data_IF_078288573394
#
_entry.id   IF_078288573394
#
_cell.length_a   1.000
_cell.length_b   1.000
_cell.length_c   1.000
_cell.angle_alpha   90.00
_cell.angle_beta   90.00
_cell.angle_gamma   90.00
#
_symmetry.space_group_name_H-M   'P 1'
#
loop_
_entity.id
_entity.type
_entity.pdbx_description
1 polymer ?
#
# COMPACT_ATOMS: atom_id res chain seq x y z
N UNK A 1 4.34 19.39 25.29
CA UNK A 1 4.16 18.02 24.62
C UNK A 1 2.73 17.22 24.34
N UNK A 2 2.44 17.00 23.14
CA UNK A 2 1.56 15.93 22.92
C UNK A 2 1.42 15.15 21.80
N UNK A 3 0.72 14.04 22.00
CA UNK A 3 0.72 13.18 20.35
C UNK A 3 -0.59 13.28 20.40
N UNK A 4 -0.72 13.14 19.22
CA UNK A 4 -2.51 13.45 18.22
C UNK A 4 -2.49 12.51 16.85
N UNK A 5 -3.61 12.06 16.73
CA UNK A 5 -3.76 11.49 15.44
C UNK A 5 -4.78 12.43 14.55
N UNK A 6 -4.25 12.21 13.36
CA UNK A 6 -4.86 12.89 12.33
C UNK A 6 -5.01 12.45 11.13
N UNK A 7 -5.90 12.65 10.17
CA UNK A 7 -6.03 12.46 8.50
C UNK A 7 -5.06 12.76 7.74
N UNK A 8 -4.70 12.17 6.87
CA UNK A 8 -3.33 12.44 5.66
C UNK A 8 -4.20 13.79 4.86
N UNK A 9 -3.22 14.79 4.93
CA UNK A 9 -3.43 16.06 4.34
C UNK A 9 -3.54 17.11 5.32
N UNK A 10 -3.81 16.98 6.79
CA UNK A 10 -3.95 17.87 8.17
C UNK A 10 -2.41 18.02 8.14
N UNK A 11 -2.54 19.45 8.32
CA UNK A 11 -1.20 20.51 8.47
C UNK A 11 -0.96 20.98 10.02
N UNK A 12 -0.21 19.90 10.86
CA UNK A 12 -0.48 20.39 12.02
C UNK A 12 0.28 21.52 12.26
N UNK A 13 1.40 21.98 11.61
CA UNK A 13 1.79 24.29 11.92
C UNK A 13 0.61 24.25 12.59
N UNK A 14 -0.30 24.53 11.35
CA UNK A 14 -1.66 25.08 11.00
C UNK A 14 -2.60 24.98 12.44
N UNK A 15 -2.85 23.42 12.45
CA UNK A 15 -3.36 22.93 13.94
C UNK A 15 -2.73 24.08 15.36
N UNK A 16 -1.61 23.63 15.15
CA UNK A 16 -0.48 24.61 16.44
C UNK A 16 -1.28 25.81 16.68
N UNK A 17 -0.97 26.33 15.64
CA UNK A 17 -1.31 28.06 15.02
C UNK A 17 -3.25 27.84 15.57
N UNK A 18 -3.93 27.38 14.88
CA UNK A 18 -5.48 27.24 15.64
C UNK A 18 -5.48 27.35 16.89
N UNK A 19 -5.18 26.55 17.72
CA UNK A 19 -5.01 25.99 19.16
C UNK A 19 -4.44 27.48 19.65
N UNK A 20 -3.16 28.40 19.38
CA UNK A 20 -2.74 28.82 19.61
C UNK A 20 -3.59 30.03 19.79
N UNK A 21 -4.42 30.48 19.22
CA UNK A 21 -5.67 31.60 18.89
C UNK A 21 -5.91 31.98 20.22
N UNK A 22 -6.46 30.63 21.08
CA UNK A 22 -7.28 30.58 22.17
C UNK A 22 -6.45 30.75 23.33
N UNK A 23 -4.86 30.89 23.08
CA UNK A 23 -3.96 30.57 24.57
C UNK A 23 -2.80 31.80 24.57
N UNK A 24 -3.23 32.70 23.24
CA UNK A 24 -2.43 34.12 23.47
C UNK A 24 -1.28 33.90 22.48
N UNK A 25 -1.55 32.93 21.59
CA UNK A 25 -0.28 32.44 20.52
C UNK A 25 0.35 31.22 20.97
N UNK A 26 0.59 30.18 19.60
CA UNK A 26 1.06 29.12 19.95
C UNK A 26 1.77 28.66 18.30
N UNK A 27 3.06 28.28 18.82
CA UNK A 27 4.12 27.39 17.16
C UNK A 27 4.38 26.25 17.32
N UNK A 28 4.99 25.56 16.70
CA UNK A 28 5.46 24.48 17.13
C UNK A 28 6.95 24.56 17.06
N UNK A 29 7.56 23.90 18.08
CA UNK A 29 8.71 23.72 18.66
C UNK A 29 9.59 22.70 17.58
N UNK A 30 8.89 21.26 17.65
CA UNK A 30 9.24 20.38 16.97
C UNK A 30 8.11 19.60 16.07
N UNK A 31 8.30 18.84 15.47
CA UNK A 31 7.01 17.57 15.23
C UNK A 31 8.19 16.69 14.86
N UNK A 32 7.58 14.91 15.44
CA UNK A 32 7.97 13.89 15.32
C UNK A 32 6.66 13.10 14.61
N UNK A 33 7.03 12.03 13.81
CA UNK A 33 5.93 11.13 13.29
C UNK A 33 6.37 9.74 13.92
N UNK A 34 5.13 9.24 14.24
CA UNK A 34 5.19 7.89 15.31
C UNK A 34 4.74 7.28 14.51
N UNK A 35 4.07 7.41 13.31
CA UNK A 35 3.13 6.37 12.88
C UNK A 35 2.64 6.85 11.50
N UNK A 36 2.66 5.90 10.85
CA UNK A 36 1.99 6.47 8.94
C UNK A 36 1.45 4.81 8.66
N UNK A 37 -0.32 5.04 8.56
CA UNK A 37 -0.92 4.08 8.49
C UNK A 37 -0.59 2.64 9.15
N UNK A 38 -0.08 1.62 8.54
CA UNK A 38 0.50 0.44 9.17
C UNK A 38 2.28 0.68 9.71
N UNK A 39 2.61 1.37 9.46
CA UNK A 39 4.13 1.76 9.32
C UNK A 39 4.45 2.89 10.74
N UNK A 40 4.94 1.89 11.69
CA UNK A 40 5.39 2.36 12.61
C UNK A 40 7.34 2.76 12.48
N UNK A 41 7.53 4.09 13.25
CA UNK A 41 9.04 4.83 13.53
C UNK A 41 10.10 3.38 13.73
N UNK A 42 9.49 2.57 14.84
CA UNK A 42 10.43 1.83 15.48
C UNK A 42 10.98 0.68 14.05
N UNK A 43 10.17 0.40 13.39
CA UNK A 43 10.16 -0.51 12.22
C UNK A 43 10.68 0.42 10.40
N UNK A 44 11.63 1.52 10.87
CA UNK A 44 12.10 2.57 9.62
C UNK A 44 13.50 2.35 10.33
N UNK A 45 14.29 2.23 9.11
CA UNK A 45 15.79 2.48 9.10
C UNK A 45 15.95 3.77 8.88
N UNK A 46 17.08 3.77 8.84
CA UNK A 46 18.32 5.07 8.66
C UNK A 46 18.59 4.83 7.23
N UNK A 47 18.81 5.99 6.73
CA UNK A 47 19.39 6.54 5.17
C UNK A 47 20.67 5.92 4.98
N UNK A 48 21.21 5.61 6.28
CA UNK A 48 22.77 5.14 6.29
C UNK A 48 22.93 3.36 6.12
N UNK A 49 22.09 2.72 6.71
CA UNK A 49 21.40 1.80 6.10
C UNK A 49 21.30 1.00 5.41
N UNK A 50 20.70 2.01 4.37
CA UNK A 50 19.66 1.47 2.98
C UNK A 50 20.96 1.82 2.15
N UNK A 51 21.55 2.74 2.39
CA UNK A 51 22.52 3.37 1.49
C UNK A 51 23.85 2.35 1.40
N UNK A 52 24.14 1.53 2.71
CA UNK A 52 25.32 0.44 3.06
C UNK A 52 24.67 -1.08 2.36
N UNK A 53 23.28 -1.38 2.24
CA UNK A 53 22.46 -2.41 1.80
C UNK A 53 22.58 -2.34 0.41
N UNK A 54 22.48 -1.19 -0.08
CA UNK A 54 22.82 -0.90 -1.62
C UNK A 54 23.88 -1.26 -2.66
N UNK A 55 24.81 -1.14 -1.42
CA UNK A 55 26.55 -0.69 -1.71
C UNK A 55 26.93 -2.33 -1.70
N UNK A 56 26.33 -3.54 -0.76
CA UNK A 56 26.67 -4.83 -0.51
C UNK A 56 25.65 -5.24 -1.70
N UNK A 57 24.58 -4.80 -2.20
CA UNK A 57 24.11 -5.53 -3.26
C UNK A 57 24.43 -5.42 -4.46
N UNK A 58 25.24 -4.32 -4.80
CA UNK A 58 25.82 -4.13 -6.40
C UNK A 58 27.58 -4.99 -6.13
N UNK A 59 27.65 -5.06 -4.43
CA UNK A 59 28.98 -6.20 -4.77
C UNK A 59 28.38 -7.49 -4.71
N UNK A 60 27.08 -7.65 -4.94
CA UNK A 60 26.51 -9.36 -5.09
C UNK A 60 26.17 -9.73 -4.25
N UNK A 61 25.97 -8.93 -2.82
CA UNK A 61 25.55 -9.89 -1.44
C UNK A 61 23.77 -8.79 -1.03
N UNK A 62 23.12 -9.46 -2.08
CA UNK A 62 21.38 -9.15 -2.15
C UNK A 62 20.47 -9.48 -0.54
N UNK A 63 21.27 -9.88 0.65
CA UNK A 63 20.80 -10.61 1.93
C UNK A 63 20.79 -8.91 2.71
N UNK A 64 21.57 -8.08 2.65
CA UNK A 64 20.95 -6.89 3.64
C UNK A 64 20.09 -6.01 3.22
N UNK A 65 20.05 -5.72 1.80
CA UNK A 65 18.31 -5.23 1.01
C UNK A 65 17.09 -6.14 1.21
N UNK A 66 17.30 -7.28 1.36
CA UNK A 66 16.07 -8.02 1.17
C UNK A 66 15.92 -8.14 2.35
N UNK A 67 16.50 -7.95 3.42
CA UNK A 67 16.41 -8.20 5.58
C UNK A 67 15.19 -6.53 5.45
N UNK A 68 15.88 -5.38 4.74
CA UNK A 68 15.03 -4.01 5.07
C UNK A 68 14.11 -3.98 4.53
N UNK A 69 13.67 -4.35 3.13
CA UNK A 69 12.60 -4.57 2.22
C UNK A 69 11.05 -5.03 2.75
N UNK A 70 10.22 -4.30 2.66
CA UNK A 70 8.77 -4.72 2.97
C UNK A 70 8.16 -5.47 1.85
N UNK A 71 7.88 -6.79 1.75
CA UNK A 71 7.22 -7.19 0.32
C UNK A 71 6.00 -6.68 0.37
N UNK A 72 5.87 -6.40 -1.57
CA UNK A 72 4.35 -5.59 -1.41
C UNK A 72 3.09 -6.57 -0.96
N UNK A 73 3.38 -7.51 -0.64
CA UNK A 73 2.15 -8.47 -0.37
C UNK A 73 1.58 -7.66 0.89
N UNK A 74 2.01 -7.02 2.26
CA UNK A 74 1.92 -5.97 2.88
C UNK A 74 0.86 -4.60 2.94
N UNK A 75 -0.29 -5.32 1.42
CA UNK A 75 -0.99 -4.07 1.01
C UNK A 75 -1.90 -4.61 0.91
N UNK A 76 -2.52 -5.96 1.89
CA UNK A 76 -2.82 -6.95 2.14
C UNK A 76 -3.62 -6.58 3.37
N UNK A 77 -2.74 -5.48 4.41
CA UNK A 77 -3.31 -5.03 5.90
C UNK A 77 -4.09 -3.55 5.33
N UNK A 78 -4.19 -3.16 4.00
CA UNK A 78 -4.44 -1.75 3.97
C UNK A 78 -5.71 -1.78 3.18
N UNK A 79 -5.54 -2.57 1.76
CA UNK A 79 -6.72 -2.55 0.67
C UNK A 79 -7.35 -4.03 1.06
N UNK A 80 -8.70 -4.55 0.67
CA UNK A 80 -9.11 -5.80 0.92
C UNK A 80 -8.75 -6.35 -0.20
N UNK A 81 -8.17 -7.84 -0.19
CA UNK A 81 -7.60 -8.63 -0.91
C UNK A 81 -9.11 -9.64 -1.33
N UNK A 82 -9.36 -10.46 -2.61
CA UNK A 82 -9.49 -11.28 -3.48
C UNK A 82 -8.39 -12.38 -3.79
N UNK A 83 -8.97 -13.30 -4.41
CA UNK A 83 -8.47 -14.03 -4.68
C UNK A 83 -8.67 -14.47 -6.15
N UNK A 84 -7.67 -14.77 -7.76
CA UNK A 84 -8.04 -14.28 -8.39
C UNK A 84 -7.68 -15.80 -9.15
N UNK A 85 -8.15 -16.72 -10.16
CA UNK A 85 -7.31 -17.45 -10.91
C UNK A 85 -6.84 -17.66 -11.51
N UNK A 86 -6.16 -19.01 -11.60
CA UNK A 86 -4.41 -18.80 -12.21
C UNK A 86 -4.69 -18.47 -13.64
N UNK A 87 -5.30 -18.83 -14.18
CA UNK A 87 -5.31 -18.45 -15.80
C UNK A 87 -5.71 -17.45 -16.03
N UNK A 88 -5.89 -16.24 -15.09
CA UNK A 88 -6.21 -14.79 -15.35
C UNK A 88 -4.48 -14.36 -15.08
N UNK A 89 -3.64 -14.39 -14.09
CA UNK A 89 -2.80 -14.05 -13.57
C UNK A 89 -2.09 -13.25 -15.07
N UNK A 90 -1.60 -14.29 -16.00
CA UNK A 90 -1.04 -14.01 -17.37
C UNK A 90 -1.55 -12.61 -18.08
N UNK A 91 -2.61 -12.30 -17.93
CA UNK A 91 -3.62 -11.52 -18.83
C UNK A 91 -3.88 -10.24 -17.29
N UNK A 92 -3.96 -10.66 -15.96
CA UNK A 92 -3.65 -9.14 -15.33
C UNK A 92 -2.66 -8.36 -14.99
N UNK A 93 -1.28 -9.06 -15.41
CA UNK A 93 0.05 -8.79 -15.55
C UNK A 93 0.30 -7.78 -16.47
N UNK A 94 -0.54 -8.33 -17.66
CA UNK A 94 -0.23 -7.14 -18.82
C UNK A 94 -1.35 -6.25 -19.00
N UNK A 95 -1.76 -6.19 -17.68
CA UNK A 95 -2.68 -4.67 -17.08
C UNK A 95 -4.27 -4.92 -17.52
N UNK A 96 -4.41 -5.82 -18.19
CA UNK A 96 -5.98 -6.64 -18.36
C UNK A 96 -7.20 -5.51 -17.04
N UNK A 97 -8.06 -5.44 -17.37
CA UNK A 97 -9.16 -5.42 -16.20
C UNK A 97 -9.51 -6.28 -15.37
N UNK A 98 -10.08 -6.46 -14.39
CA UNK A 98 -10.53 -6.99 -13.29
C UNK A 98 -12.14 -7.62 -13.53
N UNK A 99 -12.40 -8.82 -14.09
CA UNK A 99 -13.39 -9.17 -13.86
C UNK A 99 -14.01 -10.24 -13.23
N UNK A 100 -15.35 -10.53 -13.05
CA UNK A 100 -16.24 -11.41 -12.06
C UNK A 100 -15.73 -12.76 -12.16
N UNK A 101 -15.42 -12.53 -13.55
CA UNK A 101 -14.90 -14.28 -13.68
C UNK A 101 -13.84 -14.53 -13.28
N UNK A 102 -12.65 -13.58 -12.66
CA UNK A 102 -11.59 -13.99 -12.90
C UNK A 102 -11.29 -14.24 -11.05
N UNK A 103 -12.22 -14.13 -10.25
CA UNK A 103 -12.49 -14.77 -8.51
C UNK A 103 -12.20 -15.82 -8.75
N UNK A 104 -11.71 -16.18 -8.02
CA UNK A 104 -11.58 -18.04 -7.75
C UNK A 104 -13.18 -18.00 -6.69
N UNK A 105 -13.76 -17.09 -6.18
CA UNK A 105 -15.45 -17.16 -5.18
C UNK A 105 -15.84 -15.96 -5.32
N UNK A 106 -17.34 -15.97 -5.50
CA UNK A 106 -18.00 -14.37 -5.32
C UNK A 106 -18.00 -14.41 -3.90
N UNK A 107 -17.81 -14.81 -3.05
CA UNK A 107 -17.63 -14.40 -1.76
C UNK A 107 -16.54 -13.08 -1.88
N UNK A 108 -16.04 -13.39 -2.54
CA UNK A 108 -15.10 -12.25 -2.66
C UNK A 108 -15.50 -10.98 -3.39
N UNK A 109 -16.66 -10.85 -4.14
CA UNK A 109 -16.87 -9.81 -4.71
C UNK A 109 -17.58 -9.02 -3.22
N UNK A 110 -18.27 -9.68 -2.20
CA UNK A 110 -18.80 -9.57 -1.55
C UNK A 110 -18.33 -8.42 -0.57
N UNK A 111 -16.96 -9.04 0.02
CA UNK A 111 -16.14 -8.12 0.85
C UNK A 111 -15.52 -6.56 0.02
N UNK A 112 -15.64 -6.50 -1.37
CA UNK A 112 -15.33 -5.54 -1.74
C UNK A 112 -15.92 -4.08 -2.56
N UNK A 113 -17.27 -5.10 -2.27
CA UNK A 113 -19.14 -4.31 -2.80
C UNK A 113 -18.33 -2.05 -2.62
N UNK A 114 -18.08 -1.73 -1.21
CA UNK A 114 -18.32 -0.47 -0.55
C UNK A 114 -16.96 -0.18 -1.19
N UNK A 115 -15.72 -0.91 -1.59
CA UNK A 115 -14.64 -0.58 -1.50
C UNK A 115 -13.82 0.02 -2.87
N UNK A 116 -12.84 1.34 -2.32
CA UNK A 116 -12.53 2.17 -3.63
C UNK A 116 -11.42 1.20 -4.39
N UNK A 117 -10.49 0.40 -3.60
CA UNK A 117 -9.43 -0.08 -4.01
C UNK A 117 -9.73 -1.85 -3.60
N UNK A 118 -8.95 -2.74 -4.41
CA UNK A 118 -8.74 -4.17 -4.40
C UNK A 118 -7.52 -4.52 -4.68
N UNK A 119 -6.68 -5.22 -3.77
CA UNK A 119 -5.79 -6.31 -3.72
C UNK A 119 -5.66 -7.58 -4.47
N UNK A 120 -5.41 -7.36 -5.58
CA UNK A 120 -5.81 -8.82 -6.36
C UNK A 120 -4.49 -10.01 -5.82
N UNK A 121 -5.00 -11.14 -5.35
CA UNK A 121 -3.93 -12.30 -5.12
C UNK A 121 -4.11 -13.51 -5.88
N UNK A 122 -3.25 -14.42 -5.86
CA UNK A 122 -3.46 -16.19 -6.52
C UNK A 122 -2.28 -16.86 -5.51
N UNK A 123 -3.08 -17.44 -4.38
CA UNK A 123 -2.79 -18.23 -3.03
C UNK A 123 -1.68 -16.40 -2.29
N UNK A 124 -0.34 -16.49 -1.97
CA UNK A 124 0.43 -15.78 -1.60
C UNK A 124 0.73 -14.60 -2.56
N UNK A 125 1.15 -14.76 -4.00
CA UNK A 125 1.22 -13.96 -4.84
C UNK A 125 0.33 -12.92 -5.01
N UNK A 126 0.94 -11.51 -4.82
CA UNK A 126 0.41 -10.41 -5.02
C UNK A 126 0.32 -10.04 -6.34
N UNK A 127 -0.35 -9.62 -7.35
CA UNK A 127 -0.87 -9.51 -8.72
C UNK A 127 -0.77 -7.76 -8.97
N UNK A 128 -1.69 -7.07 -8.18
CA UNK A 128 -1.63 -5.86 -8.45
C UNK A 128 -3.13 -5.23 -7.77
N UNK A 129 -2.86 -3.61 -6.84
CA UNK A 129 -4.09 -2.88 -6.97
C UNK A 129 -4.78 -2.35 -8.19
N UNK A 130 -6.56 -2.59 -7.84
CA UNK A 130 -7.35 -2.28 -8.73
C UNK A 130 -7.96 -1.25 -8.13
N UNK A 131 -8.26 0.05 -9.63
CA UNK A 131 -9.44 0.81 -8.76
C UNK A 131 -10.80 0.16 -9.32
N UNK A 132 -11.83 -0.04 -7.96
CA UNK A 132 -12.67 -0.20 -8.02
C UNK A 132 -14.15 0.30 -9.21
N UNK A 133 -14.33 -0.21 -10.30
CA UNK A 133 -15.90 0.28 -10.75
C UNK A 133 -16.92 -0.70 -10.93
N UNK A 134 -17.91 0.63 -10.50
CA UNK A 134 -19.23 0.45 -10.15
C UNK A 134 -19.74 0.25 -11.96
N UNK A 135 -19.54 -1.39 -12.11
CA UNK A 135 -20.44 -1.46 -13.51
C UNK A 135 -21.69 -1.99 -13.22
N UNK A 136 -22.83 -1.57 -13.98
CA UNK A 136 -24.32 -2.14 -14.05
C UNK A 136 -24.53 -3.29 -14.46
N UNK A 137 -23.54 -4.26 -14.77
CA UNK A 137 -23.28 -5.89 -15.41
C UNK A 137 -22.64 -6.13 -14.65
N UNK A 138 -22.09 -5.59 -13.32
CA UNK A 138 -21.35 -6.53 -12.26
C UNK A 138 -20.36 -7.21 -12.47
N UNK A 139 -20.09 -7.45 -14.33
CA UNK A 139 -19.53 -8.33 -14.45
C UNK A 139 -17.72 -7.61 -14.76
N UNK A 140 -17.42 -5.80 -14.53
CA UNK A 140 -16.01 -5.84 -14.38
C UNK A 140 -16.09 -5.25 -12.84
N UNK A 141 -15.06 -5.46 -12.60
CA UNK A 141 -15.21 -5.21 -10.99
C UNK A 141 -14.15 -4.04 -10.80
N UNK A 142 -12.98 -3.87 -11.48
CA UNK A 142 -11.72 -2.75 -11.08
C UNK A 142 -10.85 -3.28 -12.67
N UNK A 143 -10.30 -1.31 -12.64
CA UNK A 143 -9.51 -1.31 -14.03
C UNK A 143 -7.95 -1.31 -12.83
N UNK A 144 -6.50 -1.16 -13.69
CA UNK A 144 -5.39 -1.49 -12.98
C UNK A 144 -5.18 -0.21 -12.70
N UNK A 145 -4.95 0.32 -11.26
CA UNK A 145 -4.18 1.11 -10.93
C UNK A 145 -2.28 1.14 -10.92
N UNK A 146 -2.13 -0.21 -10.16
CA UNK A 146 -1.01 -0.36 -10.07
C UNK A 146 -1.24 -2.10 -10.43
N UNK A 147 0.07 -2.85 -10.77
CA UNK A 147 0.35 -4.18 -11.63
C UNK A 147 1.90 -4.73 -10.94
N UNK A 148 2.26 -5.09 -9.95
CA UNK A 148 3.66 -5.97 -10.08
C UNK A 148 3.77 -7.11 -10.99
N UNK A 149 4.74 -6.61 -11.92
CA UNK A 149 5.54 -7.10 -13.04
C UNK A 149 6.40 -8.31 -12.11
N UNK A 150 6.15 -9.43 -12.58
CA UNK A 150 7.60 -10.60 -11.89
C UNK A 150 8.65 -9.87 -12.58
N UNK A 151 9.98 -9.89 -11.78
CA UNK A 151 11.10 -9.37 -12.62
C UNK A 151 11.57 -11.26 -13.37
N UNK A 152 11.42 -10.90 -14.47
CA UNK A 152 11.84 -12.48 -15.61
C UNK A 152 13.72 -12.08 -15.06
N UNK A 153 13.71 -12.89 -13.93
CA UNK A 153 15.68 -13.10 -14.24
C UNK A 153 15.54 -13.96 -15.38
N UNK A 154 16.38 -13.17 -16.11
CA UNK A 154 16.75 -14.18 -17.35
C UNK A 154 17.90 -14.80 -17.20
#
# INVERSE_FOLDING_TARGET
LFETEVQAGTYIRKLIDDIGKNLGGAHMLELRRTKASIFDENDSIDIYQFLEAIKEFNDGNDKPLREILIPGEIVSKVVPEIQVKENSIKKLYHGAPLFSQNLESQKDYEKIINEEKIAAFNKDLFIGVFKRVDSKNKELIGTPEYILQPINNK
#
